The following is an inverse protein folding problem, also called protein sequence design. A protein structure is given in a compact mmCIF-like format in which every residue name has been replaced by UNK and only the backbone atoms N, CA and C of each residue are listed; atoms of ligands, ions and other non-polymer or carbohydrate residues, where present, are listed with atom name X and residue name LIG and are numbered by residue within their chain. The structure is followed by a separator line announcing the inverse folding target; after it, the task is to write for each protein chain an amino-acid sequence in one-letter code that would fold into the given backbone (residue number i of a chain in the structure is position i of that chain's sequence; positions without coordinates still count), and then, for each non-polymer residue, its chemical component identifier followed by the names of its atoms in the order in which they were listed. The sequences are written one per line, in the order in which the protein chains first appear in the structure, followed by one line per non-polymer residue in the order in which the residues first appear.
data_IF_059330524366
#
_entry.id   IF_059330524366
#
_cell.length_a   1.000
_cell.length_b   1.000
_cell.length_c   1.000
_cell.angle_alpha   90.00
_cell.angle_beta   90.00
_cell.angle_gamma   90.00
#
_symmetry.space_group_name_H-M   'P 1'
#
loop_
_entity.id
_entity.type
_entity.pdbx_description
1 polymer ?
#
# COMPACT_ATOMS: atom_id res chain seq x y z
N UNK A 1 -60.92 2.39 39.65
CA UNK A 1 -60.69 2.19 38.12
C UNK A 1 -59.54 3.53 37.21
N UNK A 2 -58.35 3.08 37.23
CA UNK A 2 -57.24 3.88 36.22
C UNK A 2 -56.59 2.86 35.74
N UNK A 3 -56.93 3.35 34.27
CA UNK A 3 -55.86 2.67 33.01
C UNK A 3 -54.67 2.78 33.33
N UNK A 4 -53.70 1.84 33.39
CA UNK A 4 -52.29 1.64 33.61
C UNK A 4 -51.50 1.77 32.09
N UNK A 5 -50.68 2.79 31.90
CA UNK A 5 -49.70 3.01 30.57
C UNK A 5 -48.87 2.02 30.56
N UNK A 6 -48.97 1.61 28.85
CA UNK A 6 -48.07 0.33 28.90
C UNK A 6 -46.84 1.31 28.12
N UNK A 7 -45.85 0.78 28.69
CA UNK A 7 -44.26 1.23 28.64
C UNK A 7 -43.99 0.36 27.22
N UNK A 8 -43.81 0.92 26.10
CA UNK A 8 -43.28 0.46 25.14
C UNK A 8 -41.40 1.11 24.57
N UNK A 9 -40.60 -0.01 25.31
CA UNK A 9 -39.22 -0.18 25.47
C UNK A 9 -39.20 -0.24 23.72
N UNK A 10 -38.40 0.77 23.03
CA UNK A 10 -37.67 0.29 21.58
C UNK A 10 -36.66 0.47 21.88
N UNK A 11 -36.44 -1.00 21.29
CA UNK A 11 -34.78 -1.46 21.01
C UNK A 11 -34.30 -0.55 19.81
N UNK A 12 -33.53 0.59 19.72
CA UNK A 12 -33.02 0.66 18.48
C UNK A 12 -31.35 -0.36 18.12
N UNK A 13 -31.88 -0.76 17.36
CA UNK A 13 -30.34 -1.94 16.77
C UNK A 13 -29.72 -1.16 15.96
N UNK A 14 -28.29 -0.72 16.58
CA UNK A 14 -27.64 0.20 16.03
C UNK A 14 -26.55 -0.92 14.79
N UNK A 15 -27.13 -1.08 13.56
CA UNK A 15 -26.06 -1.32 12.55
C UNK A 15 -24.37 -1.19 12.22
N UNK A 16 -24.02 -1.55 13.16
CA UNK A 16 -22.57 -1.92 12.87
C UNK A 16 -22.21 -2.69 11.25
N UNK A 17 -22.10 -1.51 10.46
CA UNK A 17 -21.20 -1.41 9.09
C UNK A 17 -20.56 -1.72 9.66
N UNK A 18 -19.52 -3.27 9.70
CA UNK A 18 -18.31 -3.62 9.26
C UNK A 18 -18.39 -4.06 7.64
N UNK A 19 -18.04 -3.01 6.86
CA UNK A 19 -17.52 -3.47 5.79
C UNK A 19 -16.42 -4.04 5.88
N UNK A 20 -16.66 -5.11 5.38
CA UNK A 20 -15.59 -6.26 5.29
C UNK A 20 -14.98 -6.01 3.98
N UNK A 21 -13.28 -6.32 3.97
CA UNK A 21 -12.38 -6.10 2.94
C UNK A 21 -13.27 -6.71 1.80
N UNK A 22 -13.46 -6.11 0.90
CA UNK A 22 -14.37 -7.36 -0.39
C UNK A 22 -13.07 -7.84 -0.73
N UNK A 23 -13.28 -9.22 -1.06
CA UNK A 23 -12.61 -10.30 -1.24
C UNK A 23 -13.04 -10.21 -2.75
N UNK A 24 -13.33 -9.88 -3.73
CA UNK A 24 -13.56 -9.72 -4.66
C UNK A 24 -12.63 -9.55 -5.88
N UNK A 25 -11.95 -10.42 -5.93
CA UNK A 25 -10.87 -11.04 -7.28
C UNK A 25 -11.15 -10.40 -8.63
N UNK A 26 -11.24 -9.62 -8.99
CA UNK A 26 -11.84 -8.93 -9.82
C UNK A 26 -10.83 -7.74 -9.82
N UNK A 27 -9.50 -8.09 -9.81
CA UNK A 27 -8.68 -7.14 -9.99
C UNK A 27 -8.93 -5.88 -11.25
N UNK A 28 -8.66 -4.93 -11.11
CA UNK A 28 -9.47 -3.92 -11.77
C UNK A 28 -8.34 -3.72 -12.99
N UNK A 29 -8.10 -4.78 -13.84
CA UNK A 29 -6.79 -4.18 -14.65
C UNK A 29 -5.76 -3.99 -14.84
N UNK A 30 -4.16 -4.71 -14.09
CA UNK A 30 -3.32 -4.24 -13.96
C UNK A 30 -2.59 -3.45 -12.82
N UNK A 31 -3.60 -2.73 -11.94
CA UNK A 31 -3.40 -2.32 -10.91
C UNK A 31 -3.26 -2.91 -10.14
N UNK A 32 -1.94 -2.75 -9.12
CA UNK A 32 -1.52 -3.27 -7.73
C UNK A 32 -2.65 -2.98 -7.00
N UNK A 33 -2.91 -4.15 -6.12
CA UNK A 33 -3.00 -3.66 -4.57
C UNK A 33 -2.40 -4.26 -3.71
N UNK A 34 -2.02 -3.67 -2.49
CA UNK A 34 -1.41 -4.58 -1.78
C UNK A 34 -1.39 -4.31 0.00
N UNK A 35 -1.62 -5.40 1.34
CA UNK A 35 -2.03 -4.54 2.01
C UNK A 35 -0.28 -4.62 2.85
N UNK A 36 0.05 -3.55 3.96
CA UNK A 36 0.88 -3.61 4.75
C UNK A 36 1.51 -5.16 5.28
N UNK A 37 0.09 -5.72 5.77
CA UNK A 37 0.81 -6.80 6.29
C UNK A 37 1.38 -7.89 5.32
N UNK A 38 0.93 -8.17 3.96
CA UNK A 38 1.06 -8.90 2.54
C UNK A 38 2.86 -8.20 2.67
N UNK A 39 3.03 -7.29 2.46
CA UNK A 39 4.53 -6.87 1.93
C UNK A 39 5.09 -7.18 3.29
N UNK A 40 4.52 -6.97 4.64
CA UNK A 40 5.61 -7.21 5.32
C UNK A 40 6.03 -8.68 5.39
N UNK A 41 5.21 -9.82 5.23
CA UNK A 41 5.35 -11.28 4.69
C UNK A 41 6.70 -11.15 4.10
N UNK A 42 6.23 -11.09 2.38
CA UNK A 42 6.74 -10.62 1.58
C UNK A 42 8.48 -10.09 1.58
N UNK A 43 8.70 -9.39 2.71
CA UNK A 43 10.04 -8.51 3.00
C UNK A 43 10.69 -9.43 4.40
N UNK A 44 9.94 -10.27 5.14
CA UNK A 44 10.39 -11.10 6.03
C UNK A 44 10.97 -12.45 5.14
N UNK A 45 10.55 -12.94 4.04
CA UNK A 45 10.85 -14.01 3.20
C UNK A 45 12.36 -13.44 2.59
N UNK A 46 11.83 -12.65 2.05
CA UNK A 46 12.87 -11.80 1.04
C UNK A 46 14.56 -11.96 1.75
N UNK A 47 14.19 -11.31 3.09
CA UNK A 47 15.58 -11.02 3.97
C UNK A 47 15.96 -12.01 4.99
N UNK A 48 14.93 -13.08 5.08
CA UNK A 48 15.07 -14.41 5.67
C UNK A 48 14.89 -14.22 7.11
N UNK A 49 13.62 -12.90 7.62
CA UNK A 49 13.37 -12.95 9.34
C UNK A 49 12.92 -13.67 9.86
N UNK A 50 13.43 -14.44 10.81
CA UNK A 50 12.66 -15.67 11.34
C UNK A 50 11.26 -15.61 11.72
N UNK A 51 10.40 -16.51 11.40
CA UNK A 51 8.81 -16.47 11.22
C UNK A 51 7.91 -16.28 12.62
N UNK A 52 9.01 -16.58 13.78
CA UNK A 52 8.53 -16.46 14.96
C UNK A 52 8.34 -14.79 15.32
N UNK A 53 8.75 -13.92 14.51
CA UNK A 53 8.76 -12.20 14.64
C UNK A 53 7.27 -11.69 14.31
N UNK A 54 7.19 -12.52 13.43
CA UNK A 54 5.41 -12.08 12.80
C UNK A 54 4.92 -11.42 13.68
N UNK A 55 4.58 -12.18 14.89
CA UNK A 55 4.07 -12.07 15.95
C UNK A 55 3.89 -10.82 16.63
N UNK A 56 5.05 -10.07 17.02
CA UNK A 56 5.58 -9.23 17.34
C UNK A 56 5.11 -7.84 16.20
N UNK A 57 5.84 -8.27 15.13
CA UNK A 57 4.98 -7.06 14.03
C UNK A 57 4.13 -7.33 14.14
N UNK A 58 3.10 -7.87 14.07
CA UNK A 58 1.63 -8.23 13.69
C UNK A 58 0.55 -7.99 14.50
N UNK A 59 1.51 -7.21 16.07
CA UNK A 59 1.11 -6.54 16.75
C UNK A 59 1.10 -5.18 17.35
N UNK A 60 1.61 -4.58 15.83
CA UNK A 60 2.53 -3.51 15.34
C UNK A 60 3.21 -2.69 16.52
N UNK A 61 4.07 -3.86 17.21
CA UNK A 61 5.49 -3.55 17.87
C UNK A 61 6.69 -4.53 16.90
N UNK A 62 6.91 -2.52 16.84
CA UNK A 62 8.18 -2.78 15.66
C UNK A 62 9.54 -2.20 16.66
N UNK A 63 10.46 -3.10 17.02
CA UNK A 63 11.48 -2.60 17.67
C UNK A 63 12.53 -1.72 16.90
N UNK A 64 13.41 -1.28 18.05
CA UNK A 64 14.92 -0.44 17.37
C UNK A 64 16.11 -1.38 17.13
N UNK A 65 15.74 -2.43 16.11
CA UNK A 65 16.85 -3.21 15.87
C UNK A 65 17.11 -3.15 14.18
N UNK A 66 18.56 -3.28 14.25
CA UNK A 66 18.75 -3.33 12.64
C UNK A 66 18.13 -4.15 11.59
N UNK A 67 17.41 -4.90 12.02
CA UNK A 67 16.95 -6.49 11.16
C UNK A 67 15.62 -5.90 11.12
N UNK A 68 14.99 -4.97 11.90
CA UNK A 68 13.38 -4.63 12.07
C UNK A 68 13.40 -3.16 11.22
N UNK A 69 14.98 -2.31 11.11
CA UNK A 69 14.98 -1.51 9.70
C UNK A 69 15.34 -1.57 8.77
N UNK A 70 15.51 -2.92 8.66
CA UNK A 70 16.00 -2.57 7.01
C UNK A 70 14.68 -3.64 6.62
N UNK A 71 14.04 -4.47 7.65
CA UNK A 71 12.62 -4.82 7.04
C UNK A 71 11.60 -3.48 6.48
N UNK A 72 11.50 -2.90 7.45
CA UNK A 72 10.41 -1.72 7.29
C UNK A 72 10.97 -0.61 5.86
N UNK A 73 12.21 -1.10 5.87
CA UNK A 73 12.84 -0.39 4.30
C UNK A 73 12.19 -1.37 3.54
N UNK A 74 12.67 -2.53 3.31
CA UNK A 74 12.06 -3.45 2.01
C UNK A 74 10.61 -3.10 2.35
N UNK A 75 9.78 -3.06 3.17
CA UNK A 75 8.26 -2.58 3.17
C UNK A 75 8.23 -1.15 2.39
N UNK A 76 8.85 -0.42 2.93
CA UNK A 76 8.51 0.99 1.94
C UNK A 76 9.23 0.83 0.63
N UNK A 77 10.19 0.43 0.39
CA UNK A 77 10.30 -0.09 -1.00
C UNK A 77 9.27 -1.15 -2.07
N UNK A 78 8.43 -1.83 -1.64
CA UNK A 78 7.68 -2.34 -1.94
C UNK A 78 6.46 -2.12 -1.54
N UNK A 79 5.98 -1.29 -1.08
CA UNK A 79 4.83 -0.29 -0.96
C UNK A 79 4.96 0.73 -1.90
N UNK A 80 6.16 1.27 -2.36
CA UNK A 80 6.01 2.76 -2.80
C UNK A 80 6.42 3.91 -1.72
N UNK A 81 5.73 3.74 -0.83
CA UNK A 81 6.27 5.27 0.23
C UNK A 81 8.21 5.09 0.50
N UNK A 82 8.78 4.67 0.06
CA UNK A 82 9.92 4.87 0.41
C UNK A 82 11.05 4.75 -0.97
N UNK A 83 11.49 5.67 -0.66
CA UNK A 83 12.82 5.64 -2.04
C UNK A 83 14.04 6.17 -1.23
N UNK A 84 14.93 5.51 -1.80
CA UNK A 84 16.57 5.52 -1.02
C UNK A 84 17.26 6.86 -1.59
N UNK A 85 16.41 7.29 -2.61
CA UNK A 85 16.67 8.84 -3.20
C UNK A 85 16.14 9.83 -2.79
N UNK A 86 14.89 9.85 -2.96
CA UNK A 86 13.82 10.90 -2.73
C UNK A 86 13.36 10.56 -1.14
N UNK A 87 13.43 9.96 -0.24
CA UNK A 87 12.94 9.65 1.40
C UNK A 87 11.21 9.13 0.89
N UNK A 88 10.75 9.52 2.04
CA UNK A 88 9.15 9.27 2.04
C UNK A 88 8.47 9.55 1.37
N UNK A 89 7.41 8.99 0.61
CA UNK A 89 6.14 9.87 0.09
C UNK A 89 5.30 9.77 0.60
N UNK A 90 5.09 11.19 1.23
CA UNK A 90 3.71 10.93 2.28
C UNK A 90 2.46 10.71 1.67
N UNK A 91 2.28 11.12 0.39
CA UNK A 91 1.01 10.92 -0.23
C UNK A 91 1.06 9.08 -0.52
N UNK A 92 1.92 8.70 -0.58
CA UNK A 92 1.52 7.39 -0.60
C UNK A 92 1.41 6.54 0.80
N UNK A 93 2.44 7.18 1.50
CA UNK A 93 2.38 5.95 3.18
C UNK A 93 0.85 6.61 3.90
N UNK A 94 0.08 7.76 3.51
CA UNK A 94 -0.77 8.03 4.61
C UNK A 94 -1.83 7.43 4.30
N UNK A 95 -2.04 6.63 2.90
CA UNK A 95 -3.13 5.73 2.05
C UNK A 95 -2.79 4.52 3.07
N UNK A 96 -1.91 4.24 4.24
CA UNK A 96 -1.70 2.72 4.50
C UNK A 96 -2.34 3.20 6.37
N UNK A 97 -2.67 4.38 6.68
CA UNK A 97 -3.17 4.56 7.88
C UNK A 97 -4.69 5.33 7.65
N UNK A 98 -5.69 4.86 8.54
CA UNK A 98 -6.64 5.55 9.63
C UNK A 98 -6.36 6.19 10.36
N UNK A 99 -6.43 8.01 9.87
CA UNK A 99 -6.20 8.32 11.32
C UNK A 99 -7.87 8.40 12.39
N UNK A 100 -7.42 9.04 13.56
CA UNK A 100 -8.64 8.90 14.53
C UNK A 100 -9.60 9.78 14.12
N UNK A 101 -10.65 9.88 13.96
CA UNK A 101 -11.53 11.13 13.64
C UNK A 101 -11.90 11.95 14.63
N UNK A 102 -11.19 11.71 15.90
CA UNK A 102 -11.25 12.80 16.90
C UNK A 102 -10.20 14.18 16.80
N UNK A 103 -8.75 13.32 16.43
CA UNK A 103 -7.28 14.31 16.26
C UNK A 103 -7.63 14.73 15.09
N UNK A 104 -7.42 16.29 15.47
CA UNK A 104 -7.02 17.29 14.67
C UNK A 104 -5.58 17.54 14.15
N UNK A 105 -5.09 17.12 15.29
CA UNK A 105 -3.34 17.24 15.24
C UNK A 105 -2.66 16.47 14.73
N UNK A 106 -2.98 15.04 14.09
CA UNK A 106 -2.27 13.92 13.33
C UNK A 106 -0.94 14.65 12.25
N UNK A 107 -1.67 15.00 11.26
CA UNK A 107 -0.90 15.61 10.41
C UNK A 107 0.25 16.50 10.83
N UNK A 108 0.31 17.22 11.72
CA UNK A 108 0.65 18.25 12.36
C UNK A 108 2.26 17.57 13.08
N UNK A 109 1.32 16.94 13.94
CA UNK A 109 2.67 15.83 14.55
C UNK A 109 3.09 15.20 13.52
N UNK A 110 2.65 14.44 12.61
CA UNK A 110 3.50 13.58 12.09
C UNK A 110 4.45 14.55 11.30
N UNK A 111 4.23 15.62 10.84
CA UNK A 111 5.15 16.31 9.69
C UNK A 111 6.15 16.71 10.79
N UNK A 112 6.29 17.79 12.47
CA UNK A 112 6.86 17.94 12.96
C UNK A 112 8.25 16.14 13.36
N UNK A 113 7.25 15.03 13.61
CA UNK A 113 7.80 14.13 13.79
C UNK A 113 8.83 13.99 12.67
N UNK A 114 8.56 13.72 11.27
CA UNK A 114 9.36 13.49 10.03
C UNK A 114 10.73 14.40 9.72
N UNK A 115 10.11 16.06 10.14
CA UNK A 115 11.34 16.55 9.78
C UNK A 115 12.59 16.69 10.88
N UNK A 116 12.10 16.27 12.45
CA UNK A 116 13.04 15.93 13.30
C UNK A 116 13.63 14.63 12.72
N UNK A 117 13.30 13.27 12.26
CA UNK A 117 13.22 12.76 12.25
C UNK A 117 14.38 12.30 10.64
N UNK A 118 14.16 13.09 10.03
CA UNK A 118 15.12 12.97 8.01
C UNK A 118 15.26 14.22 8.09
N UNK A 119 16.55 14.72 9.15
CA UNK A 119 16.98 16.21 8.79
C UNK A 119 17.47 16.28 7.35
N UNK A 120 17.07 17.69 6.62
CA UNK A 120 17.32 18.30 5.41
C UNK A 120 19.09 18.39 5.35
N UNK A 121 19.84 16.90 3.94
CA UNK A 121 21.17 17.83 3.95
C UNK A 121 22.20 16.61 5.27
N UNK A 122 21.86 15.70 5.72
CA UNK A 122 21.66 14.28 6.19
C UNK A 122 22.66 13.34 5.11
N UNK A 123 24.02 13.37 4.94
CA UNK A 123 24.09 11.95 4.39
C UNK A 123 24.54 10.96 5.31
N UNK A 124 22.94 10.72 5.73
CA UNK A 124 22.89 8.95 6.28
C UNK A 124 22.90 8.43 5.58
N UNK A 125 23.86 7.93 4.89
CA UNK A 125 23.86 6.49 4.19
C UNK A 125 23.17 5.24 4.60
N UNK A 126 22.48 5.35 6.31
CA UNK A 126 21.44 4.36 6.88
C UNK A 126 20.74 4.42 6.16
N UNK A 127 20.03 4.10 5.05
CA UNK A 127 18.37 4.34 4.47
C UNK A 127 17.60 3.11 4.92
N UNK A 128 18.01 2.08 5.98
CA UNK A 128 17.22 1.43 6.38
C UNK A 128 16.81 2.21 7.84
N UNK A 129 17.54 3.03 8.84
CA UNK A 129 17.30 3.90 9.70
C UNK A 129 16.26 5.02 9.59
N UNK A 130 16.47 5.58 7.95
CA UNK A 130 15.76 6.62 8.14
C UNK A 130 14.18 6.26 7.21
N UNK A 131 13.87 4.98 6.31
CA UNK A 131 12.73 4.52 6.66
C UNK A 131 12.36 3.84 7.96
N UNK A 132 12.98 3.06 8.71
CA UNK A 132 11.70 2.80 9.72
C UNK A 132 12.18 3.96 10.89
N UNK A 133 12.70 5.12 10.78
CA UNK A 133 11.96 6.41 11.49
C UNK A 133 10.48 7.13 11.25
N UNK A 134 11.03 7.13 9.88
CA UNK A 134 9.88 7.85 9.28
C UNK A 134 8.04 6.79 9.22
N UNK A 135 8.82 5.40 9.30
CA UNK A 135 7.53 4.77 9.54
C UNK A 135 6.74 4.87 11.38
N UNK A 136 7.82 5.01 11.57
CA UNK A 136 7.66 5.45 13.61
C UNK A 136 6.91 6.50 13.69
N UNK A 137 6.97 7.48 12.78
CA UNK A 137 6.41 8.62 12.77
C UNK A 137 4.90 8.61 12.71
N UNK A 138 4.31 7.93 11.52
CA UNK A 138 3.02 7.59 11.23
C UNK A 138 2.57 6.65 11.73
N UNK A 139 3.19 5.73 12.15
CA UNK A 139 2.70 4.79 13.64
C UNK A 139 2.44 5.31 15.10
N UNK A 140 3.07 6.43 15.21
CA UNK A 140 3.15 6.72 16.41
C UNK A 140 1.70 8.37 16.45
N UNK A 141 1.79 8.85 15.36
CA UNK A 141 1.32 10.26 15.29
C UNK A 141 0.21 10.20 14.07
N UNK A 142 0.61 9.31 13.05
CA UNK A 142 -0.97 9.51 12.31
C UNK A 142 -1.92 9.02 12.96
N UNK A 143 -2.11 7.66 13.10
CA UNK A 143 -3.00 6.79 13.06
C UNK A 143 -3.14 5.41 13.09
N UNK A 144 -3.91 4.25 12.66
CA UNK A 144 -3.86 3.15 12.84
C UNK A 144 -3.37 2.16 11.49
N UNK A 145 -2.34 1.52 11.20
CA UNK A 145 -2.62 0.89 9.78
C UNK A 145 -3.41 -0.17 9.44
N UNK A 146 -4.03 0.18 7.92
CA UNK A 146 -5.29 -0.30 7.50
C UNK A 146 -4.46 -1.82 6.99
N UNK A 147 -5.59 -2.38 7.40
CA UNK A 147 -5.27 -4.45 7.03
C UNK A 147 -5.27 -4.62 5.92
N UNK A 148 -6.78 -3.91 5.66
CA UNK A 148 -6.56 -4.17 3.68
C UNK A 148 -5.50 -4.21 2.54
N UNK A 149 -5.87 -4.70 1.75
CA UNK A 149 -4.81 -3.98 0.74
C UNK A 149 -5.55 -3.06 0.17
N UNK A 150 -4.95 -2.03 -0.45
CA UNK A 150 -4.46 -0.77 -0.41
C UNK A 150 -3.61 -0.60 -2.10
N UNK A 151 -4.10 0.16 -3.01
CA UNK A 151 -3.29 0.67 -4.03
C UNK A 151 -2.20 1.12 -3.88
N UNK A 152 -1.04 0.89 -4.60
CA UNK A 152 0.08 1.74 -4.65
C UNK A 152 0.78 2.07 -6.02
N UNK A 153 1.55 3.00 -6.08
CA UNK A 153 1.82 3.18 -7.34
C UNK A 153 2.74 2.52 -8.14
N UNK A 154 2.49 2.32 -9.43
CA UNK A 154 3.26 2.03 -10.39
C UNK A 154 4.62 2.86 -10.81
N UNK A 155 5.71 2.10 -11.15
CA UNK A 155 6.24 2.95 -12.13
C UNK A 155 6.04 3.26 -14.03
N UNK A 156 6.51 4.62 -14.70
CA UNK A 156 5.88 4.61 -15.90
C UNK A 156 6.29 3.18 -17.39
N UNK A 157 7.22 2.33 -16.63
CA UNK A 157 6.96 1.19 -17.39
C UNK A 157 5.29 0.15 -17.54
N UNK A 158 4.99 -0.09 -16.31
CA UNK A 158 4.01 -0.63 -16.14
C UNK A 158 2.86 0.38 -16.78
N UNK A 159 2.59 1.88 -16.51
CA UNK A 159 1.78 2.19 -17.34
C UNK A 159 1.82 2.23 -19.07
N UNK A 160 2.94 2.19 -19.40
CA UNK A 160 3.79 2.58 -20.91
C UNK A 160 2.87 0.70 -21.01
N UNK A 161 3.08 0.07 -21.00
CA UNK A 161 2.24 -1.43 -21.20
C UNK A 161 0.80 -1.54 -21.26
N UNK A 162 0.21 -1.25 -20.19
CA UNK A 162 -1.32 -0.75 -20.22
C UNK A 162 -2.02 -0.19 -21.17
N UNK A 163 -1.22 0.85 -21.68
CA UNK A 163 -1.17 1.94 -23.11
C UNK A 163 -1.09 0.77 -23.96
N UNK A 164 -0.22 0.44 -24.44
CA UNK A 164 0.09 -0.77 -25.30
C UNK A 164 -0.56 -1.92 -25.69
N UNK A 165 -1.09 -1.87 -24.41
CA UNK A 165 -2.59 -3.42 -24.15
C UNK A 165 -3.67 -2.83 -25.01
N UNK A 166 -4.06 -1.49 -24.44
CA UNK A 166 -5.25 -1.10 -24.93
C UNK A 166 -4.95 -0.92 -27.05
N UNK A 167 -3.86 -0.02 -26.77
CA UNK A 167 -3.47 0.32 -28.35
C UNK A 167 -4.00 -1.19 -28.58
N UNK A 168 -3.99 -2.51 -28.22
CA UNK A 168 -3.97 -3.73 -28.83
C UNK A 168 -5.43 -4.29 -29.28
N UNK A 169 -5.50 -4.11 -27.89
CA UNK A 169 -7.67 -4.61 -27.52
C UNK A 169 -8.17 -3.64 -28.57
N UNK A 170 -8.05 -2.55 -28.91
CA UNK A 170 -8.95 -1.49 -29.30
C UNK A 170 -8.67 -1.68 -30.94
N UNK A 171 -7.36 -2.01 -31.32
CA UNK A 171 -6.83 -1.88 -32.48
C UNK A 171 -6.81 -0.51 -33.10
N UNK A 172 -6.20 0.49 -32.09
CA UNK A 172 -5.88 1.84 -32.92
C UNK A 172 -5.24 1.85 -34.25
N UNK A 173 -6.22 2.73 -35.17
CA UNK A 173 -5.31 2.72 -36.37
C UNK A 173 -4.17 3.57 -36.14
N UNK A 174 -2.64 2.97 -37.65
CA UNK A 174 -1.95 3.64 -37.62
C UNK A 174 -1.92 4.76 -37.81
N UNK A 175 -2.52 5.52 -38.66
CA UNK A 175 -2.74 7.26 -38.64
C UNK A 175 -3.09 7.83 -37.26
N UNK A 176 -3.74 7.45 -36.85
CA UNK A 176 -4.06 8.40 -35.32
C UNK A 176 -2.78 7.71 -34.54
N UNK A 177 -2.25 6.33 -34.63
CA UNK A 177 -0.53 5.96 -33.84
C UNK A 177 0.38 6.59 -34.44
N UNK A 178 0.61 7.25 -35.63
CA UNK A 178 1.10 8.67 -36.12
C UNK A 178 1.12 9.49 -35.10
N UNK A 179 0.14 10.11 -35.33
CA UNK A 179 -0.43 11.21 -34.39
C UNK A 179 0.17 11.31 -33.16
N UNK A 180 -0.47 10.37 -32.29
CA UNK A 180 -0.20 9.74 -30.77
C UNK A 180 1.71 9.79 -30.89
N UNK A 181 2.32 9.47 -31.62
CA UNK A 181 4.13 9.51 -31.25
C UNK A 181 4.85 10.78 -31.93
N UNK A 182 3.60 11.93 -32.01
CA UNK A 182 4.19 13.28 -32.35
C UNK A 182 3.81 13.80 -31.48
N UNK A 183 3.13 13.44 -30.21
CA UNK A 183 2.64 13.63 -28.77
C UNK A 183 0.86 14.35 -29.40
N UNK A 184 0.20 14.43 -30.57
CA UNK A 184 -0.67 15.41 -31.36
C UNK A 184 -1.96 14.24 -31.23
N UNK A 185 -3.11 14.26 -29.72
CA UNK A 185 -4.16 13.61 -29.59
C UNK A 185 -5.63 14.66 -30.40
N UNK A 186 -6.01 13.78 -31.47
CA UNK A 186 -7.09 14.20 -32.08
C UNK A 186 -8.40 13.90 -31.02
N UNK A 187 -9.27 15.03 -31.22
CA UNK A 187 -10.73 14.24 -30.17
C UNK A 187 -11.46 13.76 -31.79
N UNK A 188 -10.85 11.91 -31.34
CA UNK A 188 -12.23 10.90 -31.89
C UNK A 188 -12.23 9.59 -30.96
N UNK A 189 -13.43 9.53 -31.66
CA UNK A 189 -13.89 7.79 -31.11
C UNK A 189 -12.69 7.33 -30.14
N UNK A 190 -11.84 7.19 -30.74
CA UNK A 190 -11.19 6.10 -30.72
C UNK A 190 -9.89 6.59 -29.54
N UNK A 191 -9.34 8.12 -29.71
CA UNK A 191 -8.32 8.62 -28.72
C UNK A 191 -9.14 8.19 -27.15
N UNK A 192 -10.75 8.88 -26.92
CA UNK A 192 -11.68 8.63 -26.26
C UNK A 192 -11.53 7.47 -25.61
N UNK A 193 -11.78 6.44 -26.59
CA UNK A 193 -11.85 5.40 -25.65
C UNK A 193 -10.71 4.42 -25.12
N UNK A 194 -9.78 4.65 -25.96
CA UNK A 194 -8.19 4.73 -25.76
C UNK A 194 -7.65 5.07 -24.21
N UNK A 195 -8.15 6.41 -23.84
CA UNK A 195 -7.81 6.71 -22.50
C UNK A 195 -8.61 6.43 -21.78
N UNK A 196 -10.54 5.91 -21.75
CA UNK A 196 -10.84 5.27 -20.97
C UNK A 196 -10.30 3.85 -20.72
N UNK A 197 -9.77 3.09 -21.88
CA UNK A 197 -8.99 1.88 -21.60
C UNK A 197 -7.92 2.07 -20.41
N UNK A 198 -7.14 3.35 -20.63
CA UNK A 198 -6.25 2.78 -20.27
C UNK A 198 -6.32 3.49 -18.78
N UNK A 199 -7.43 4.39 -18.37
CA UNK A 199 -7.67 4.69 -16.89
C UNK A 199 -8.34 3.23 -16.12
N UNK A 200 -9.29 2.58 -17.04
CA UNK A 200 -9.52 1.35 -16.32
C UNK A 200 -8.35 0.35 -16.00
N UNK A 201 -7.32 0.46 -17.07
CA UNK A 201 -6.07 -0.53 -16.79
C UNK A 201 -5.09 -0.34 -16.14
N UNK A 202 -5.50 1.07 -15.68
CA UNK A 202 -4.53 1.14 -14.45
C UNK A 202 -5.42 1.46 -12.63
N UNK A 203 -6.32 1.31 -12.76
CA UNK A 203 -7.45 0.99 -11.43
C UNK A 203 -7.39 2.41 -11.30
N UNK A 204 -7.23 3.45 -11.72
CA UNK A 204 -7.74 5.02 -11.44
C UNK A 204 -9.23 5.50 -12.02
N UNK A 205 -10.15 4.82 -13.00
CA UNK A 205 -11.26 5.06 -12.68
C UNK A 205 -11.95 3.26 -12.92
N UNK A 206 -12.89 3.79 -12.37
CA UNK A 206 -14.40 2.59 -12.14
C UNK A 206 -15.79 3.19 -12.97
N UNK A 207 -15.98 1.69 -13.63
CA UNK A 207 -17.36 2.18 -14.41
C UNK A 207 -18.28 2.69 -13.63
N UNK A 208 -18.60 2.10 -12.19
CA UNK A 208 -19.55 2.63 -11.06
C UNK A 208 -19.11 3.81 -10.03
N UNK A 209 -18.05 3.72 -10.10
CA UNK A 209 -18.36 5.08 -8.83
C UNK A 209 -16.72 6.00 -10.04
N UNK A 210 -16.83 5.98 -11.22
CA UNK A 210 -15.85 6.82 -11.31
C UNK A 210 -14.47 7.07 -11.06
N UNK A 211 -13.80 8.15 -11.69
CA UNK A 211 -12.36 8.58 -11.49
C UNK A 211 -12.05 8.07 -9.79
N UNK A 212 -11.33 7.84 -9.32
CA UNK A 212 -10.33 7.31 -8.37
C UNK A 212 -9.42 8.42 -7.98
N UNK A 213 -9.78 9.72 -7.30
CA UNK A 213 -8.87 10.90 -7.16
C UNK A 213 -8.09 10.73 -6.21
N UNK A 214 -8.12 9.86 -5.06
CA UNK A 214 -7.08 9.79 -4.13
C UNK A 214 -5.76 8.49 -5.01
N UNK A 215 -6.31 7.59 -5.81
CA UNK A 215 -5.27 6.96 -6.73
C UNK A 215 -4.76 7.66 -7.40
N UNK A 216 -5.23 8.82 -8.11
CA UNK A 216 -4.46 9.90 -8.94
C UNK A 216 -3.68 10.49 -7.89
N UNK A 217 -3.96 10.95 -6.60
CA UNK A 217 -3.85 11.78 -5.94
C UNK A 217 -1.84 10.98 -5.81
N UNK A 218 -2.26 9.94 -5.23
CA UNK A 218 -1.18 9.05 -4.83
C UNK A 218 -0.22 8.31 -6.18
N UNK A 219 -0.78 8.41 -7.53
CA UNK A 219 0.06 8.02 -8.24
C UNK A 219 0.87 9.04 -8.88
N UNK A 220 0.48 10.43 -8.91
CA UNK A 220 0.96 11.35 -8.77
C UNK A 220 2.21 12.22 -7.37
N UNK A 221 2.83 11.14 -6.86
CA UNK A 221 3.26 11.19 -5.20
C UNK A 221 4.47 12.09 -5.75
N UNK A 222 5.36 12.26 -7.40
CA UNK A 222 6.27 12.84 -7.19
C UNK A 222 6.09 14.12 -7.26
N UNK A 223 5.04 14.86 -7.80
CA UNK A 223 4.58 16.34 -8.08
C UNK A 223 2.89 16.22 -7.40
N UNK A 224 2.56 15.73 -6.18
CA UNK A 224 1.29 15.62 -5.38
C UNK A 224 0.19 17.01 -5.91
N UNK A 225 -0.48 17.16 -5.84
CA UNK A 225 -1.61 18.12 -6.52
C UNK A 225 -2.72 17.91 -5.41
N UNK A 226 -3.32 18.87 -4.37
CA UNK A 226 -4.11 18.74 -3.66
C UNK A 226 -5.64 19.00 -3.86
N UNK A 227 -5.52 19.41 -5.30
CA UNK A 227 -6.73 20.15 -6.09
C UNK A 227 -7.57 18.73 -6.49
N UNK A 228 -6.55 17.62 -6.66
CA UNK A 228 -7.51 16.08 -6.84
C UNK A 228 -8.21 15.78 -5.75
N UNK A 229 -7.99 15.93 -4.64
CA UNK A 229 -8.66 16.17 -3.45
C UNK A 229 -9.98 17.04 -2.97
N UNK A 230 -10.19 18.16 -3.24
CA UNK A 230 -10.79 19.19 -3.41
C UNK A 230 -12.42 19.03 -3.95
N UNK A 231 -13.17 19.20 -3.41
CA UNK A 231 -14.78 19.09 -2.96
C UNK A 231 -14.63 19.42 -4.74
N UNK A 232 -14.52 20.72 -5.01
CA UNK A 232 -14.44 21.25 -6.69
C UNK A 232 -14.24 20.21 -7.24
N UNK A 233 -13.15 19.76 -7.53
CA UNK A 233 -12.92 18.17 -8.49
C UNK A 233 -14.16 17.38 -8.16
N UNK A 234 -14.26 17.15 -6.95
CA UNK A 234 -15.41 16.10 -6.97
C UNK A 234 -16.23 16.23 -7.32
N UNK A 235 -16.93 17.60 -7.34
CA UNK A 235 -18.32 18.17 -7.57
C UNK A 235 -18.31 18.30 -9.10
N UNK A 236 -17.17 18.50 -10.23
CA UNK A 236 -16.95 18.65 -11.57
C UNK A 236 -17.17 17.40 -12.17
N UNK A 237 -16.32 16.06 -11.23
CA UNK A 237 -16.45 15.25 -12.21
C UNK A 237 -17.65 14.95 -11.68
N UNK A 238 -18.55 14.42 -10.88
CA UNK A 238 -19.93 14.27 -10.29
C UNK A 238 -20.92 14.68 -11.78
N UNK A 239 -20.68 15.89 -11.74
CA UNK A 239 -21.61 16.45 -12.60
C UNK A 239 -21.74 16.07 -14.37
N UNK A 240 -20.14 15.67 -14.47
CA UNK A 240 -19.73 15.07 -16.21
C UNK A 240 -20.52 13.60 -15.70
N UNK A 241 -20.55 12.99 -14.71
CA UNK A 241 -21.03 11.71 -15.10
C UNK A 241 -22.44 11.70 -15.28
N UNK A 242 -22.72 10.61 -16.80
CA UNK A 242 -23.87 10.09 -17.27
C UNK A 242 -24.37 11.43 -17.72
N UNK A 243 -23.61 12.80 -17.88
CA UNK A 243 -24.08 14.03 -18.57
C UNK A 243 -24.06 14.05 -19.89
N UNK A 244 -22.67 13.23 -20.77
CA UNK A 244 -22.32 13.49 -22.07
C UNK A 244 -21.98 11.98 -22.78
N UNK A 245 -22.97 11.85 -23.73
CA UNK A 245 -22.62 10.93 -24.47
C UNK A 245 -22.31 9.49 -23.74
N UNK A 246 -21.32 8.53 -24.52
CA UNK A 246 -20.79 7.07 -24.25
C UNK A 246 -19.85 7.66 -23.20
N UNK A 247 -19.83 6.59 -22.85
CA UNK A 247 -18.61 6.76 -21.39
C UNK A 247 -17.16 6.72 -21.87
N UNK A 248 -16.51 6.36 -23.08
CA UNK A 248 -15.66 7.26 -23.68
C UNK A 248 -15.86 8.40 -23.86
N UNK A 249 -16.62 8.96 -24.21
CA UNK A 249 -17.09 10.47 -23.88
C UNK A 249 -16.52 11.52 -23.03
N UNK A 250 -17.42 10.82 -21.64
CA UNK A 250 -17.46 11.01 -20.27
C UNK A 250 -15.76 11.23 -19.62
N UNK A 251 -15.39 9.83 -19.98
CA UNK A 251 -13.72 9.50 -19.31
C UNK A 251 -13.03 11.05 -19.96
N UNK A 252 -13.18 11.08 -21.47
CA UNK A 252 -12.29 11.89 -22.22
C UNK A 252 -12.48 13.23 -21.86
N UNK A 253 -13.89 14.37 -21.81
CA UNK A 253 -14.40 15.21 -21.27
C UNK A 253 -13.89 15.81 -19.74
N UNK A 254 -13.95 14.43 -18.75
CA UNK A 254 -13.46 14.69 -17.78
C UNK A 254 -12.12 14.95 -17.37
N UNK A 255 -11.47 13.98 -18.11
CA UNK A 255 -9.64 14.46 -18.20
C UNK A 255 -9.40 15.50 -18.67
N UNK A 256 -9.69 15.79 -20.24
CA UNK A 256 -9.39 17.49 -20.65
C UNK A 256 -9.83 18.39 -20.05
N UNK A 257 -10.96 18.60 -19.20
CA UNK A 257 -11.51 19.43 -18.70
C UNK A 257 -11.01 19.64 -17.00
N UNK A 258 -10.79 18.67 -16.46
CA UNK A 258 -10.83 18.81 -15.05
C UNK A 258 -9.60 18.40 -14.73
N UNK A 259 -8.84 16.89 -15.34
CA UNK A 259 -7.52 16.38 -14.62
C UNK A 259 -6.78 16.30 -15.27
N UNK A 260 -6.46 16.87 -16.07
CA UNK A 260 -4.77 16.86 -17.34
C UNK A 260 -4.05 17.66 -16.95
N UNK A 261 -4.24 18.82 -16.77
CA UNK A 261 -3.49 19.38 -15.56
C UNK A 261 -3.15 19.13 -14.07
N UNK A 262 -3.64 18.55 -13.68
CA UNK A 262 -3.10 18.24 -11.80
C UNK A 262 -2.08 17.14 -11.95
N UNK A 263 -1.57 17.38 -10.63
CA UNK A 263 -0.50 16.60 -10.58
C UNK A 263 0.77 16.70 -11.23
N UNK A 264 0.56 15.81 -12.67
CA UNK A 264 1.77 15.76 -13.64
C UNK A 264 1.12 16.15 -15.16
N UNK A 265 1.23 16.77 -15.32
CA UNK A 265 0.34 17.60 -16.57
C UNK A 265 0.19 16.94 -17.64
N UNK A 266 -0.67 16.05 -18.35
CA UNK A 266 -0.98 15.61 -19.09
C UNK A 266 -0.58 14.20 -19.25
N UNK A 267 -0.16 13.29 -18.14
CA UNK A 267 0.97 12.35 -18.05
C UNK A 267 0.45 11.23 -18.41
N UNK A 268 -0.91 11.03 -19.12
CA UNK A 268 -1.48 10.13 -19.89
C UNK A 268 -0.90 10.21 -21.02
N UNK A 269 -1.17 11.44 -21.98
CA UNK A 269 -0.87 11.54 -23.27
C UNK A 269 0.64 11.56 -23.42
N UNK A 270 2.14 11.37 -22.29
CA UNK A 270 3.32 11.36 -22.40
C UNK A 270 2.77 9.76 -22.24
N UNK A 271 2.38 9.06 -21.86
CA UNK A 271 2.43 7.58 -21.86
C UNK A 271 1.52 7.32 -22.65
N UNK A 272 0.84 7.33 -23.55
CA UNK A 272 0.43 7.10 -25.19
C UNK A 272 1.22 7.40 -25.92
N UNK A 273 1.61 8.71 -25.91
CA UNK A 273 2.84 8.95 -27.00
C UNK A 273 3.96 7.75 -26.73
N UNK A 274 4.75 7.46 -25.76
CA UNK A 274 5.81 6.15 -25.97
C UNK A 274 5.14 5.06 -25.85
N UNK A 275 4.20 4.88 -25.74
CA UNK A 275 3.72 3.57 -26.41
C UNK A 275 2.97 3.53 -27.58
N UNK A 276 2.47 4.47 -28.08
CA UNK A 276 2.48 4.91 -29.65
C UNK A 276 3.58 4.76 -30.75
N UNK A 277 4.92 5.75 -30.35
CA UNK A 277 5.69 5.23 -30.68
C UNK A 277 6.84 3.78 -30.97
N UNK A 278 6.50 2.68 -29.82
CA UNK A 278 7.16 1.11 -29.28
C UNK A 278 5.63 0.74 -30.24
N UNK A 279 4.32 1.19 -30.40
CA UNK A 279 3.70 0.20 -31.30
C UNK A 279 3.93 0.80 -33.11
N UNK A 280 4.43 1.18 -33.45
CA UNK A 280 5.02 1.89 -34.14
C UNK A 280 6.40 1.25 -34.52
N UNK A 281 6.96 0.70 -33.65
CA UNK A 281 8.30 -0.03 -33.86
C UNK A 281 9.60 1.11 -33.91
N UNK A 282 8.83 2.40 -33.27
CA UNK A 282 10.38 3.81 -33.23
C UNK A 282 10.99 3.37 -32.36
N UNK A 283 11.79 2.82 -31.96
CA UNK A 283 12.95 2.54 -30.94
C UNK A 283 13.40 4.06 -29.99
N UNK A 284 12.83 4.30 -28.90
CA UNK A 284 13.25 5.52 -28.15
C UNK A 284 14.17 5.03 -27.37
N UNK A 285 16.02 5.12 -27.73
CA UNK A 285 16.75 5.02 -27.05
C UNK A 285 16.34 6.32 -25.34
N UNK A 286 16.47 5.02 -24.30
CA UNK A 286 16.09 5.36 -23.01
C UNK A 286 17.47 6.03 -22.66
N UNK A 287 17.87 7.21 -22.48
CA UNK A 287 19.52 7.49 -21.78
C UNK A 287 19.45 6.81 -20.34
N UNK A 288 20.45 6.66 -20.05
CA UNK A 288 20.79 5.66 -18.65
C UNK A 288 20.79 6.66 -17.34
N UNK A 289 19.24 7.10 -16.81
CA UNK A 289 19.68 7.27 -15.22
C UNK A 289 20.61 6.80 -14.71
N UNK A 290 21.95 7.48 -14.87
CA UNK A 290 22.86 7.44 -13.78
C UNK A 290 22.86 8.54 -12.75
N UNK A 291 22.02 7.99 -11.54
CA UNK A 291 22.29 8.52 -9.99
C UNK A 291 21.60 7.71 -9.03
N UNK A 292 22.59 6.61 -8.85
CA UNK A 292 22.57 5.67 -8.13
C UNK A 292 23.36 6.15 -6.94
N UNK A 293 22.43 7.12 -5.89
CA UNK A 293 23.03 7.43 -4.64
C UNK A 293 23.19 5.72 -3.50
N UNK A 294 24.11 4.99 -4.25
CA UNK A 294 24.24 3.97 -3.56
C UNK A 294 24.24 3.74 -1.88
N UNK A 295 22.63 3.27 -1.68
CA UNK A 295 23.12 2.65 -0.19
C UNK A 295 23.67 1.39 0.09
N UNK A 296 24.44 1.58 1.01
CA UNK A 296 25.26 0.71 1.35
C UNK A 296 24.57 -1.04 1.01
N UNK A 297 24.66 -2.30 0.18
CA UNK A 297 24.61 -3.42 0.27
C UNK A 297 24.50 -3.82 1.53
N UNK A 298 23.20 -5.17 1.64
CA UNK A 298 23.12 -6.14 2.65
C UNK A 298 24.01 -6.82 2.62
N UNK A 299 25.37 -6.74 2.94
CA UNK A 299 26.47 -7.44 2.82
C UNK A 299 27.07 -8.55 4.58
N UNK A 300 26.57 -8.07 5.09
CA UNK A 300 27.22 -8.23 6.70
C UNK A 300 26.12 -8.98 7.56
N UNK A 301 24.49 -9.22 6.76
CA UNK A 301 24.11 -10.14 7.89
C UNK A 301 23.48 -11.67 7.06
N UNK A 302 24.51 -12.23 8.14
CA UNK A 302 24.46 -14.00 7.50
C UNK A 302 23.65 -14.54 8.39
N UNK A 303 21.97 -14.17 7.31
CA UNK A 303 20.69 -15.12 8.64
C UNK A 303 20.93 -16.68 7.98
N UNK A 304 21.99 -17.15 7.80
CA UNK A 304 22.14 -18.38 7.63
C UNK A 304 22.45 -19.13 9.30
N UNK A 305 23.99 -18.20 9.29
CA UNK A 305 24.50 -18.85 10.71
C UNK A 305 23.37 -18.94 11.92
N UNK A 306 22.62 -17.49 12.07
CA UNK A 306 22.03 -17.66 13.01
C UNK A 306 20.03 -18.67 13.35
N UNK A 307 20.05 -18.78 12.14
CA UNK A 307 19.14 -19.61 12.04
C UNK A 307 19.55 -21.50 12.41
N UNK A 308 20.95 -21.65 11.65
CA UNK A 308 21.68 -22.66 12.35
C UNK A 308 21.72 -23.12 13.59
N UNK A 309 22.14 -21.84 14.55
CA UNK A 309 22.17 -21.98 15.95
C UNK A 309 21.43 -22.62 16.88
N UNK A 310 20.28 -21.89 16.24
CA UNK A 310 18.95 -22.15 17.21
C UNK A 310 18.29 -23.17 17.42
N UNK A 311 17.97 -23.53 15.64
CA UNK A 311 17.59 -25.30 15.77
C UNK A 311 18.43 -26.01 16.22
N UNK A 312 19.33 -25.97 16.66
CA UNK A 312 20.51 -27.13 17.47
C UNK A 312 19.92 -27.23 18.76
N UNK A 313 19.55 -26.12 19.73
CA UNK A 313 19.70 -26.11 21.13
C UNK A 313 18.57 -26.24 21.79
N UNK A 314 17.51 -26.60 21.01
CA UNK A 314 16.41 -26.96 21.86
C UNK A 314 16.14 -28.63 22.01
N UNK A 315 17.44 -29.23 22.55
CA UNK A 315 17.59 -30.24 22.86
C UNK A 315 17.72 -30.36 24.64
N UNK A 316 17.17 -30.28 25.50
CA UNK A 316 16.93 -30.68 26.35
C UNK A 316 17.65 -30.61 27.54
N UNK A 317 17.42 -29.85 28.47
CA UNK A 317 18.25 -29.83 29.66
C UNK A 317 17.42 -30.58 30.93
N UNK A 318 18.41 -30.80 31.77
CA UNK A 318 16.93 -32.49 32.58
C UNK A 318 16.87 -31.47 34.12
N UNK A 319 17.32 -29.73 33.92
CA UNK A 319 16.61 -29.14 35.43
C UNK A 319 16.10 -27.94 35.30
N UNK A 320 15.55 -28.02 34.36
CA UNK A 320 14.45 -26.84 34.23
C UNK A 320 14.59 -25.34 34.71
N UNK A 321 15.74 -25.03 34.30
CA UNK A 321 15.53 -23.09 34.27
C UNK A 321 16.17 -23.06 32.91
N UNK A 322 15.81 -22.28 32.19
CA UNK A 322 16.65 -20.98 31.44
C UNK A 322 17.20 -19.83 31.68
N UNK A 323 18.68 -19.96 31.79
CA UNK A 323 19.48 -18.93 31.92
C UNK A 323 19.40 -17.60 30.43
N UNK A 324 18.75 -16.18 30.24
CA UNK A 324 19.02 -15.53 29.39
C UNK A 324 20.89 -15.32 29.23
N UNK A 325 21.19 -15.61 27.86
CA UNK A 325 22.49 -15.52 27.61
C UNK A 325 22.68 -14.13 26.86
N UNK A 326 23.47 -13.07 27.28
CA UNK A 326 23.17 -11.56 26.55
C UNK A 326 23.97 -11.58 25.22
N UNK A 327 23.37 -12.29 23.78
CA UNK A 327 24.69 -11.49 23.20
C UNK A 327 24.70 -10.44 22.94
N UNK A 328 26.10 -9.90 22.42
CA UNK A 328 26.26 -8.56 22.20
C UNK A 328 26.27 -8.84 20.21
N UNK A 329 25.99 -7.86 19.62
CA UNK A 329 25.87 -7.98 18.32
C UNK A 329 26.85 -6.18 17.96
N UNK A 330 27.72 -6.62 17.89
CA UNK A 330 28.71 -5.54 17.32
C UNK A 330 28.18 -5.09 15.77
N UNK A 331 27.17 -4.43 15.38
CA UNK A 331 27.09 -4.50 14.36
C UNK A 331 25.57 -3.61 13.99
N UNK A 332 25.93 -1.84 14.13
CA UNK A 332 25.39 -0.75 13.51
C UNK A 332 24.28 -0.48 15.43
N UNK A 333 24.74 0.69 16.00
CA UNK A 333 24.41 0.95 17.09
C UNK A 333 22.90 1.79 17.02
N UNK A 334 22.16 2.22 18.03
CA UNK A 334 21.21 3.24 17.58
C UNK A 334 21.49 4.21 16.68
N UNK A 335 20.08 4.91 15.56
CA UNK A 335 19.87 5.44 14.72
C UNK A 335 20.53 6.97 15.22
N UNK A 336 21.85 7.08 14.76
CA UNK A 336 23.01 8.36 15.25
C UNK A 336 21.91 9.49 16.05
N UNK A 337 21.48 9.28 16.81
CA UNK A 337 20.36 10.57 17.38
C UNK A 337 21.52 11.47 18.10
N UNK A 338 21.86 12.37 16.94
CA UNK A 338 23.01 13.39 17.70
C UNK A 338 21.88 14.68 17.86
N UNK A 339 21.81 14.38 19.02
CA UNK A 339 21.07 15.13 20.05
C UNK A 339 18.97 15.82 20.14
N UNK A 340 18.57 14.80 20.53
CA UNK A 340 17.42 15.61 21.51
C UNK A 340 16.32 14.67 22.34
N UNK A 341 16.89 14.47 22.97
CA UNK A 341 15.94 13.93 24.97
C UNK A 341 14.95 13.14 24.67
N UNK A 342 15.10 12.71 26.20
CA UNK A 342 13.88 11.99 26.76
C UNK A 342 12.63 11.65 26.76
N UNK A 343 12.05 11.33 26.40
CA UNK A 343 10.07 11.42 26.51
C UNK A 343 9.58 9.87 26.64
N UNK A 344 8.74 9.98 27.24
CA UNK A 344 7.71 8.84 27.98
C UNK A 344 7.41 8.09 27.25
N UNK A 345 7.42 6.51 27.79
CA UNK A 345 6.42 5.51 27.37
C UNK A 345 4.87 5.92 27.65
N UNK A 346 4.30 5.75 26.81
CA UNK A 346 2.97 5.85 26.82
C UNK A 346 2.68 4.23 26.66
N UNK A 347 2.11 3.18 27.54
CA UNK A 347 1.94 2.01 26.74
C UNK A 347 0.71 1.90 26.93
N UNK A 348 -0.18 1.54 25.08
CA UNK A 348 -1.10 1.66 24.91
C UNK A 348 -1.85 0.13 24.75
N UNK A 349 -2.41 -0.16 25.92
CA UNK A 349 -3.45 -1.61 25.96
C UNK A 349 -4.38 -1.77 25.27
N UNK A 350 -4.03 -1.73 23.81
CA UNK A 350 -4.99 -2.50 22.98
C UNK A 350 -5.77 -4.27 23.31
N UNK A 351 -6.54 -4.43 23.26
CA UNK A 351 -7.54 -5.46 23.86
C UNK A 351 -7.69 -6.21 22.57
N UNK A 352 -7.16 -7.20 22.24
CA UNK A 352 -6.97 -8.81 21.34
C UNK A 352 -8.47 -8.92 21.12
N UNK A 353 -9.64 -9.45 20.93
CA UNK A 353 -10.83 -10.47 20.36
C UNK A 353 -9.92 -11.75 19.57
N UNK A 354 -9.88 -12.77 20.04
CA UNK A 354 -9.06 -13.47 19.33
C UNK A 354 -10.54 -14.45 18.84
N UNK A 355 -10.55 -14.60 17.47
CA UNK A 355 -11.47 -15.56 16.77
C UNK A 355 -10.69 -16.84 16.63
N UNK A 356 -10.91 -17.80 17.55
CA UNK A 356 -10.85 -18.98 17.27
C UNK A 356 -11.59 -19.69 15.84
N UNK A 357 -11.03 -20.47 15.35
CA UNK A 357 -11.14 -21.24 13.83
C UNK A 357 -10.67 -22.95 14.63
N UNK A 358 -12.08 -23.13 15.29
CA UNK A 358 -12.09 -25.12 15.37
C UNK A 358 -12.62 -25.84 14.20
N UNK A 359 -11.58 -26.25 13.40
CA UNK A 359 -11.89 -27.03 12.24
C UNK A 359 -12.25 -28.11 12.64
N UNK A 360 -14.06 -28.37 12.63
CA UNK A 360 -14.00 -30.27 12.24
C UNK A 360 -14.12 -30.98 11.39
N UNK A 361 -13.11 -31.47 11.22
CA UNK A 361 -13.11 -32.85 10.03
C UNK A 361 -14.30 -33.74 10.39
N UNK A 362 -15.66 -33.97 10.07
CA UNK A 362 -16.32 -35.04 9.57
C UNK A 362 -15.42 -35.73 8.68
N UNK A 363 -15.36 -37.05 8.57
CA UNK A 363 -15.36 -38.22 7.83
C UNK A 363 -16.75 -39.49 8.24
N UNK A 364 -17.87 -39.45 7.49
CA UNK A 364 -18.57 -40.70 7.75
C UNK A 364 -17.77 -41.79 6.94
N UNK A 365 -18.72 -43.25 6.88
CA UNK A 365 -18.63 -44.41 6.59
C UNK A 365 -19.02 -45.61 7.91
N UNK A 366 -19.82 -45.76 7.74
CA UNK A 366 -21.17 -46.91 6.79
C UNK A 366 -21.30 -48.10 7.57
N UNK A 367 -22.00 -48.76 8.23
CA UNK A 367 -22.05 -50.11 8.13
C UNK A 367 -22.82 -50.58 9.55
N UNK A 368 -24.34 -51.22 9.29
CA UNK A 368 -25.02 -51.92 10.25
C UNK A 368 -24.82 -53.09 9.98
N UNK A 369 -24.77 -53.75 11.73
CA UNK A 369 -25.52 -54.98 12.02
C UNK A 369 -25.26 -55.92 13.22
N UNK A 370 -26.15 -56.26 14.03
CA UNK A 370 -26.14 -57.20 14.91
C UNK A 370 -25.37 -57.89 15.87
N UNK A 371 -26.02 -58.05 17.22
CA UNK A 371 -26.00 -59.07 18.02
C UNK A 371 -25.99 -59.61 19.11
N UNK A 372 -27.32 -59.61 19.89
CA UNK A 372 -26.88 -60.41 20.98
C UNK A 372 -26.73 -59.61 22.79
N UNK A 373 -26.90 -59.76 23.08
CA UNK A 373 -26.75 -60.43 24.40
C UNK A 373 -26.25 -60.81 25.66
N UNK A 374 -27.25 -60.28 26.87
CA UNK A 374 -26.64 -60.52 28.47
C UNK A 374 -25.83 -59.97 29.28
N UNK A 375 -26.43 -59.64 30.48
CA UNK A 375 -25.61 -59.60 31.41
C UNK A 375 -26.08 -58.61 32.62
#
# INVERSE_FOLDING_TARGET
MSPRAGCTVLLAAFALSLTGCDSSLDVPHLALTKSFSRALQDCMEYLQVPGYRYAEYASNNYPDDPETKCLLRCVGLNLRWWNDTSGVQTAVMERFFQPDPADAEFENRTAECLEKALPTGSDSNDCCCSAYESFRCYLQYYGNLIPCALFYPEDDSRHIRAAQDCIQYLQIPEKLLKSYSTGSFPDAPETRCLLRCFFLRTGVFHVDTGFDVERLYSRDFENPDERYLSPETQTKLHELRGSVGEQCTEVYVAYRDVLGELGRPFFEYNVLEKAAKRALGVVCEEEPVTTTTVCPSISDFNYKELNCQNCGRLLISPTGRCSALQVRHDGYGPCDRSAYDRGEKVENTGLLTVCDDEHEHGSTTGGDADDGGDG
#
